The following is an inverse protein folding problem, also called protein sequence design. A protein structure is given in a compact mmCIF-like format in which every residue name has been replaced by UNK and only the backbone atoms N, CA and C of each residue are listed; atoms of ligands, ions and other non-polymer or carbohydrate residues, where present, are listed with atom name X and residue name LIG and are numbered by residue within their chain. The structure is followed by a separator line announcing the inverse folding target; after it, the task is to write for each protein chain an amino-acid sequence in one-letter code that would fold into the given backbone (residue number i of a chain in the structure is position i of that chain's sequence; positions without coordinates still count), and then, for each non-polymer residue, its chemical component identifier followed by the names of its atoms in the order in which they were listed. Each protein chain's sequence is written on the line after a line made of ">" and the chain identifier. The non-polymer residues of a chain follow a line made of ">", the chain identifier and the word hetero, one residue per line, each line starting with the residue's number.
data_IF_903050292707
#
_entry.id   IF_903050292707
#
_cell.length_a   1.000
_cell.length_b   1.000
_cell.length_c   1.000
_cell.angle_alpha   90.00
_cell.angle_beta   90.00
_cell.angle_gamma   90.00
#
_symmetry.space_group_name_H-M   'P 1'
#
loop_
_entity.id
_entity.type
_entity.pdbx_description
1 polymer ?
#
# COMPACT_ATOMS: atom_id res chain seq x y z
N UNK A 1 52.09 -47.54 -11.95
CA UNK A 1 52.82 -46.80 -11.27
C UNK A 1 51.29 -45.87 -11.05
N UNK A 2 50.44 -46.22 -11.26
CA UNK A 2 48.98 -45.18 -11.43
C UNK A 2 47.74 -45.33 -11.21
N UNK A 3 47.48 -47.15 -10.75
CA UNK A 3 46.36 -47.42 -10.39
C UNK A 3 46.05 -47.09 -8.61
N UNK A 4 46.89 -46.80 -8.16
CA UNK A 4 47.18 -46.71 -6.76
C UNK A 4 46.42 -44.89 -6.32
N UNK A 5 46.30 -44.22 -7.20
CA UNK A 5 46.11 -42.99 -6.65
C UNK A 5 44.37 -42.28 -7.82
N UNK A 6 44.02 -43.59 -7.99
CA UNK A 6 42.55 -42.85 -8.51
C UNK A 6 41.49 -43.68 -7.82
N UNK A 7 41.86 -44.22 -6.97
CA UNK A 7 41.28 -45.01 -5.98
C UNK A 7 40.63 -44.38 -4.91
N UNK A 8 41.81 -43.91 -4.35
CA UNK A 8 41.78 -42.39 -3.07
C UNK A 8 40.77 -41.59 -3.11
N UNK A 9 40.63 -40.87 -4.55
CA UNK A 9 39.94 -39.54 -4.47
C UNK A 9 38.08 -40.61 -5.11
N UNK A 10 37.97 -41.47 -5.23
CA UNK A 10 36.65 -42.33 -5.75
C UNK A 10 36.22 -42.21 -4.17
N UNK A 11 36.59 -42.78 -2.90
CA UNK A 11 36.65 -43.34 -1.88
C UNK A 11 35.27 -41.56 -0.74
N UNK A 12 36.83 -40.61 -1.58
CA UNK A 12 36.77 -39.59 -0.81
C UNK A 12 35.72 -38.44 -1.43
N UNK A 13 34.84 -39.21 -2.48
CA UNK A 13 33.50 -38.22 -3.01
C UNK A 13 32.03 -39.23 -2.60
N UNK A 14 32.56 -40.06 -2.55
CA UNK A 14 31.12 -41.29 -2.08
C UNK A 14 31.14 -41.04 -0.49
N UNK A 15 31.97 -41.01 0.44
CA UNK A 15 31.29 -40.28 1.85
C UNK A 15 31.09 -39.04 2.14
N UNK A 16 31.55 -37.99 1.36
CA UNK A 16 30.95 -36.67 1.26
C UNK A 16 29.54 -36.86 0.69
N UNK A 17 28.91 -37.32 -0.05
CA UNK A 17 27.39 -37.85 -0.38
C UNK A 17 26.57 -38.40 0.01
N UNK A 18 27.14 -38.95 1.23
CA UNK A 18 26.46 -40.20 2.31
C UNK A 18 25.83 -38.79 3.61
N UNK A 19 27.35 -38.40 4.29
CA UNK A 19 27.20 -37.15 4.98
C UNK A 19 25.86 -36.46 4.76
N UNK A 20 25.64 -35.47 3.77
CA UNK A 20 24.72 -34.82 2.92
C UNK A 20 23.62 -35.24 3.20
N UNK A 21 23.46 -36.53 2.26
CA UNK A 21 22.23 -36.89 2.67
C UNK A 21 21.57 -37.43 4.06
N UNK A 22 22.40 -37.80 4.71
CA UNK A 22 21.66 -37.65 6.46
C UNK A 22 21.78 -36.28 6.91
N UNK A 23 22.02 -35.30 6.87
CA UNK A 23 21.90 -34.47 7.47
C UNK A 23 20.52 -33.28 7.09
N UNK A 24 20.03 -33.87 5.58
CA UNK A 24 19.09 -33.63 5.51
C UNK A 24 18.13 -34.24 5.51
N UNK A 25 17.97 -35.23 6.16
CA UNK A 25 17.24 -36.29 6.49
C UNK A 25 16.42 -35.94 8.32
N UNK A 26 17.40 -35.75 8.77
CA UNK A 26 17.01 -34.82 10.21
C UNK A 26 16.44 -33.29 10.53
N UNK A 27 15.69 -32.75 9.14
CA UNK A 27 15.55 -31.48 9.46
C UNK A 27 14.47 -31.66 9.26
N UNK A 28 13.93 -32.60 8.73
CA UNK A 28 12.40 -32.91 8.31
C UNK A 28 11.10 -33.23 9.20
N UNK A 29 11.81 -33.93 10.31
CA UNK A 29 10.72 -33.80 11.69
C UNK A 29 10.36 -34.03 12.96
N UNK A 30 10.45 -32.43 12.82
CA UNK A 30 9.78 -31.36 14.23
C UNK A 30 9.60 -30.16 13.55
N UNK A 31 8.49 -29.63 13.04
CA UNK A 31 7.65 -29.00 12.99
C UNK A 31 6.29 -29.03 13.63
N UNK A 32 6.22 -28.91 15.09
CA UNK A 32 4.86 -28.89 15.71
C UNK A 32 4.47 -28.05 14.75
N UNK A 33 3.37 -28.40 14.08
CA UNK A 33 2.02 -27.65 13.46
C UNK A 33 1.03 -26.78 14.55
N UNK A 34 1.63 -25.56 15.34
CA UNK A 34 1.18 -24.99 15.97
C UNK A 34 0.22 -24.44 15.26
N UNK A 35 -1.24 -24.31 15.27
CA UNK A 35 -1.47 -23.76 14.00
C UNK A 35 -1.74 -22.48 15.26
N UNK A 36 -0.90 -21.33 15.17
CA UNK A 36 -1.02 -19.89 15.21
C UNK A 36 -2.19 -19.36 14.42
N UNK A 37 -3.54 -18.94 14.43
CA UNK A 37 -4.22 -18.42 13.96
C UNK A 37 -3.36 -17.06 14.41
N UNK A 38 -3.03 -16.61 12.93
CA UNK A 38 -2.71 -15.41 13.26
C UNK A 38 -4.04 -14.59 12.59
N UNK A 39 -4.26 -14.30 14.74
CA UNK A 39 -5.42 -13.61 14.18
C UNK A 39 -5.26 -12.11 13.51
N UNK A 40 -5.79 -11.85 12.16
CA UNK A 40 -5.34 -10.40 11.70
C UNK A 40 -5.52 -9.21 12.19
N UNK A 41 -4.97 -8.83 12.76
CA UNK A 41 -4.67 -7.52 13.51
C UNK A 41 -5.19 -7.01 12.83
N UNK A 42 -6.12 -6.05 12.79
CA UNK A 42 -6.79 -4.85 12.07
C UNK A 42 -5.14 -4.21 11.85
N UNK A 43 -5.48 -4.22 10.57
CA UNK A 43 -3.75 -3.36 10.39
C UNK A 43 -3.71 -1.95 10.87
N UNK A 44 -3.02 -1.05 11.59
CA UNK A 44 -2.66 -0.26 11.98
C UNK A 44 -3.10 0.56 10.88
N UNK A 45 -3.51 1.88 10.95
CA UNK A 45 -4.11 3.04 10.44
C UNK A 45 -2.59 4.03 10.35
N UNK A 46 -2.06 4.09 9.27
CA UNK A 46 -0.66 4.63 9.35
C UNK A 46 -0.56 5.43 8.09
N UNK A 47 -0.02 6.92 7.81
CA UNK A 47 0.39 7.66 6.75
C UNK A 47 0.68 6.85 5.80
N UNK A 48 2.11 5.75 5.89
CA UNK A 48 2.90 5.13 4.64
C UNK A 48 1.39 4.19 4.55
N UNK A 49 0.70 3.06 4.97
CA UNK A 49 -0.96 2.67 4.74
C UNK A 49 -1.68 3.50 3.80
N UNK A 50 -1.89 4.73 4.12
CA UNK A 50 -2.34 5.92 2.60
C UNK A 50 -2.18 6.02 2.05
N UNK A 51 -0.43 5.96 1.78
CA UNK A 51 0.19 6.81 0.46
C UNK A 51 0.45 5.32 -0.49
N UNK A 52 0.57 3.79 0.06
CA UNK A 52 0.21 2.50 -0.77
C UNK A 52 -0.83 2.38 -0.95
N UNK A 53 -2.08 2.63 -0.21
CA UNK A 53 -3.45 2.71 -0.66
C UNK A 53 -3.63 3.12 -1.88
N UNK A 54 -3.49 4.32 -2.34
CA UNK A 54 -3.47 5.49 -2.77
C UNK A 54 -2.69 5.28 -4.49
N UNK A 55 -1.61 4.65 -4.08
CA UNK A 55 -0.38 3.99 -4.90
C UNK A 55 -1.40 2.85 -6.00
N UNK A 56 -1.99 2.10 -4.60
CA UNK A 56 -2.45 0.72 -5.21
C UNK A 56 -3.64 1.41 -5.90
N UNK A 57 -4.47 2.01 -5.75
CA UNK A 57 -5.56 2.83 -6.41
C UNK A 57 -5.39 3.44 -7.85
N UNK A 58 -4.36 4.11 -7.99
CA UNK A 58 -3.60 4.86 -9.32
C UNK A 58 -3.08 3.23 -10.05
N UNK A 59 -2.07 1.99 -9.61
CA UNK A 59 -1.82 1.30 -10.32
C UNK A 59 -3.13 0.26 -11.17
N UNK A 60 -4.47 0.31 -10.00
CA UNK A 60 -5.57 -0.80 -10.47
C UNK A 60 -6.49 0.29 -11.39
N UNK A 61 -6.37 1.59 -11.56
CA UNK A 61 -6.90 2.29 -12.55
C UNK A 61 -8.36 2.87 -11.89
N UNK A 62 -8.75 3.12 -10.89
CA UNK A 62 -9.77 3.68 -10.31
C UNK A 62 -10.37 4.71 -11.20
N UNK A 63 -11.70 4.20 -11.54
CA UNK A 63 -12.30 5.64 -11.60
C UNK A 63 -12.96 6.42 -10.87
N UNK A 64 -13.56 8.27 -11.47
CA UNK A 64 -13.34 8.77 -11.28
C UNK A 64 -15.06 8.69 -10.65
N UNK A 65 -15.71 9.03 -9.63
CA UNK A 65 -17.05 9.08 -9.90
C UNK A 65 -17.57 10.05 -8.50
N UNK A 66 -18.28 11.05 -8.94
CA UNK A 66 -18.67 11.85 -7.81
C UNK A 66 -19.49 11.24 -6.61
N UNK A 67 -18.60 11.34 -5.30
CA UNK A 67 -19.38 10.96 -4.33
C UNK A 67 -18.84 9.43 -3.75
N UNK A 68 -18.41 8.95 -4.75
CA UNK A 68 -18.17 7.39 -4.50
C UNK A 68 -16.77 7.18 -3.70
N UNK A 69 -16.45 6.05 -3.10
CA UNK A 69 -15.39 6.22 -2.11
C UNK A 69 -14.84 4.42 -2.10
N UNK A 70 -14.72 3.86 -3.40
CA UNK A 70 -14.04 2.98 -3.76
C UNK A 70 -14.55 1.43 -4.05
N UNK A 71 -16.24 1.78 -3.76
CA UNK A 71 -16.78 0.88 -4.61
C UNK A 71 -16.75 0.51 -5.70
N UNK A 72 -17.06 -1.07 -6.27
CA UNK A 72 -17.17 -1.12 -7.60
C UNK A 72 -18.57 -0.64 -8.29
N UNK A 73 -17.94 -0.01 -9.43
CA UNK A 73 -19.00 0.11 -10.53
C UNK A 73 -19.75 -0.56 -11.21
N UNK A 74 -20.40 -0.57 -11.90
CA UNK A 74 -21.03 -1.21 -13.07
C UNK A 74 -20.35 -1.97 -13.69
N UNK A 75 -19.27 -1.52 -14.28
CA UNK A 75 -18.58 -2.41 -14.91
C UNK A 75 -17.16 -3.50 -14.36
N UNK A 76 -17.67 -3.43 -12.72
CA UNK A 76 -16.38 -4.15 -11.87
C UNK A 76 -14.97 -3.70 -11.59
N UNK A 77 -15.24 -2.05 -12.14
CA UNK A 77 -14.12 -1.38 -11.61
C UNK A 77 -14.00 -0.56 -10.27
N UNK A 78 -13.31 -0.30 -9.35
CA UNK A 78 -13.35 0.47 -8.39
C UNK A 78 -13.19 2.17 -8.78
N UNK A 79 -14.24 2.52 -8.23
CA UNK A 79 -15.08 4.22 -8.32
C UNK A 79 -14.25 4.80 -7.01
N UNK A 80 -13.79 6.26 -6.78
CA UNK A 80 -13.83 7.13 -6.10
C UNK A 80 -13.80 8.20 -6.56
N UNK A 81 -14.42 9.57 -6.00
CA UNK A 81 -13.77 10.68 -6.16
C UNK A 81 -12.39 11.21 -5.09
N UNK A 82 -12.10 12.68 -5.12
CA UNK A 82 -10.95 12.93 -4.51
C UNK A 82 -10.86 12.61 -3.10
N UNK A 83 -11.85 13.06 -2.44
CA UNK A 83 -11.65 12.54 -1.12
C UNK A 83 -12.38 11.23 -0.57
N UNK A 84 -13.20 10.53 -1.60
CA UNK A 84 -13.49 8.96 -1.47
C UNK A 84 -12.12 8.54 -1.53
N UNK A 85 -11.18 8.74 -2.42
CA UNK A 85 -9.79 7.81 -2.61
C UNK A 85 -9.11 8.16 -0.88
N UNK A 86 -9.46 8.74 -0.41
CA UNK A 86 -8.86 8.70 1.15
C UNK A 86 -9.63 8.47 2.16
N UNK A 87 -11.37 8.24 2.28
CA UNK A 87 -11.85 7.80 3.19
C UNK A 87 -12.31 6.24 2.66
N UNK A 88 -11.37 5.73 1.59
CA UNK A 88 -11.49 4.45 1.58
C UNK A 88 -10.30 3.45 2.22
N UNK A 89 -9.26 4.32 2.28
CA UNK A 89 -7.93 3.77 3.29
C UNK A 89 -8.97 3.53 4.69
N UNK A 90 -9.75 4.31 5.37
CA UNK A 90 -9.86 4.22 6.57
C UNK A 90 -11.11 3.18 6.70
N UNK A 91 -11.76 2.94 5.65
CA UNK A 91 -13.00 1.47 5.59
C UNK A 91 -12.79 0.95 4.65
N UNK A 92 -11.27 0.47 4.56
CA UNK A 92 -10.76 -1.15 3.86
C UNK A 92 -10.90 -2.08 4.08
N UNK A 93 -11.49 -3.25 3.66
CA UNK A 93 -11.57 -4.78 4.29
C UNK A 93 -10.69 -5.63 3.42
N UNK A 94 -10.98 -5.70 2.04
CA UNK A 94 -9.94 -6.27 1.43
C UNK A 94 -10.14 -6.67 0.18
N UNK A 95 -9.56 -6.73 -1.03
CA UNK A 95 -9.07 -6.22 -2.77
C UNK A 95 -10.86 -7.13 -3.21
N UNK A 96 -11.53 -7.52 -2.70
CA UNK A 96 -12.92 -8.09 -3.45
C UNK A 96 -14.38 -7.69 -2.25
N UNK A 97 -14.64 -6.81 -1.76
CA UNK A 97 -15.55 -6.61 -0.92
C UNK A 97 -15.78 -4.66 -1.16
N UNK A 98 -17.44 -4.72 -1.27
CA UNK A 98 -17.33 -3.05 -1.03
C UNK A 98 -17.33 -2.53 0.17
N UNK A 99 -17.00 -1.68 0.30
CA UNK A 99 -16.49 -0.37 1.29
C UNK A 99 -17.66 -0.80 1.92
N UNK A 100 -17.50 -1.04 3.23
CA UNK A 100 -18.49 -0.29 4.33
C UNK A 100 -18.79 1.42 4.90
N UNK A 101 -19.48 2.09 5.01
CA UNK A 101 -19.50 3.52 5.59
C UNK A 101 -19.09 3.62 6.80
N UNK A 102 -17.76 3.94 7.26
CA UNK A 102 -18.08 3.96 8.54
C UNK A 102 -17.81 5.32 8.86
N UNK A 103 -19.12 6.01 9.72
CA UNK A 103 -18.74 7.56 10.01
C UNK A 103 -18.03 8.13 11.06
N UNK A 104 -17.16 7.75 11.64
CA UNK A 104 -16.22 8.21 12.82
C UNK A 104 -15.07 8.82 11.87
N UNK A 105 -14.80 8.18 10.09
CA UNK A 105 -14.19 9.12 9.47
C UNK A 105 -14.50 10.12 8.92
N UNK A 106 -13.94 10.71 8.43
CA UNK A 106 -14.15 12.86 7.35
C UNK A 106 -13.82 11.67 6.16
N UNK A 107 -15.21 12.29 5.81
CA UNK A 107 -15.79 11.98 4.10
C UNK A 107 -15.56 13.03 3.03
N UNK A 108 -15.67 14.34 3.10
CA UNK A 108 -15.28 15.62 2.38
C UNK A 108 -14.06 16.20 2.74
N UNK A 109 -13.49 17.13 1.73
CA UNK A 109 -11.90 17.42 1.66
C UNK A 109 -11.91 18.51 3.13
N UNK A 110 -12.86 19.48 3.16
CA UNK A 110 -12.79 20.03 4.17
C UNK A 110 -12.72 19.44 5.93
N UNK A 111 -13.53 18.32 5.63
CA UNK A 111 -13.88 17.42 6.85
C UNK A 111 -12.44 16.71 7.73
N UNK A 112 -11.91 16.23 6.28
CA UNK A 112 -10.33 15.39 6.20
C UNK A 112 -9.74 16.68 6.47
N UNK A 113 -9.59 17.94 5.98
CA UNK A 113 -7.98 18.90 6.37
C UNK A 113 -8.74 19.64 7.77
N UNK A 114 -9.59 19.58 8.38
CA UNK A 114 -10.15 19.94 9.81
C UNK A 114 -9.94 18.88 10.74
N UNK A 115 -9.55 17.58 10.30
CA UNK A 115 -9.17 16.36 11.26
C UNK A 115 -8.07 16.31 11.64
N UNK A 116 -7.20 17.13 10.54
CA UNK A 116 -5.49 16.98 10.72
C UNK A 116 -4.66 17.57 12.25
N UNK A 117 -4.09 16.29 12.87
CA UNK A 117 -2.96 16.99 13.72
C UNK A 117 -1.91 17.96 13.43
N UNK A 118 -1.69 17.73 12.52
CA UNK A 118 -1.04 18.76 11.91
C UNK A 118 -0.93 19.63 10.61
N UNK A 119 -0.67 20.55 10.32
CA UNK A 119 -1.27 21.16 8.60
C UNK A 119 -0.30 22.27 8.23
N UNK A 120 0.16 22.82 7.40
CA UNK A 120 1.13 23.90 7.12
C UNK A 120 0.88 24.32 5.19
N UNK A 121 2.12 25.23 4.67
CA UNK A 121 1.96 25.37 3.76
C UNK A 121 2.67 24.73 2.60
N UNK A 122 2.21 24.60 1.37
CA UNK A 122 2.59 23.30 0.67
C UNK A 122 4.09 23.15 0.37
N UNK A 123 5.05 24.02 0.02
CA UNK A 123 6.38 24.54 0.15
C UNK A 123 7.02 24.00 1.49
N UNK A 124 6.63 23.83 2.86
CA UNK A 124 7.03 23.52 4.16
C UNK A 124 6.96 21.77 3.97
N UNK A 125 6.23 20.99 2.99
CA UNK A 125 5.44 19.63 3.07
C UNK A 125 6.85 18.65 3.76
N UNK A 126 6.64 18.24 4.95
CA UNK A 126 7.87 17.25 5.33
C UNK A 126 7.71 15.86 4.58
N UNK A 127 8.74 15.20 4.51
CA UNK A 127 8.95 14.21 3.43
C UNK A 127 8.87 12.87 4.29
N UNK A 128 7.27 13.00 5.00
CA UNK A 128 6.41 12.06 5.40
C UNK A 128 5.27 11.83 4.53
N UNK A 129 5.50 10.51 3.78
CA UNK A 129 4.18 9.81 3.07
C UNK A 129 3.06 10.15 3.47
N UNK A 130 1.84 9.95 2.74
CA UNK A 130 0.66 9.80 3.39
C UNK A 130 0.34 11.03 4.18
N UNK A 131 0.38 12.33 3.71
CA UNK A 131 0.14 13.33 4.07
C UNK A 131 -0.99 13.51 2.98
N UNK A 132 -1.91 14.22 3.66
CA UNK A 132 -3.30 14.48 2.29
C UNK A 132 -2.78 15.94 2.39
N UNK A 133 -2.85 16.95 0.97
CA UNK A 133 -2.59 17.71 -0.29
C UNK A 133 -4.04 18.52 -0.68
N UNK A 134 -3.90 19.60 -0.61
CA UNK A 134 -5.50 20.65 -1.07
C UNK A 134 -5.24 21.43 -2.01
N UNK A 135 -5.71 21.66 -2.44
CA UNK A 135 -6.17 23.12 -3.46
C UNK A 135 -7.13 24.64 -2.52
N UNK A 136 -6.53 25.66 -3.59
CA UNK A 136 -7.77 26.80 -2.60
C UNK A 136 -9.10 26.19 -2.51
N UNK A 137 -9.98 27.08 -1.28
CA UNK A 137 -11.28 26.47 -0.45
C UNK A 137 -11.58 25.03 -0.48
N UNK A 138 -10.61 24.28 -0.47
CA UNK A 138 -10.80 22.93 -0.47
C UNK A 138 -11.37 22.01 -1.68
N UNK A 139 -11.58 22.18 -2.27
CA UNK A 139 -12.13 22.03 -3.36
C UNK A 139 -11.80 20.65 -4.14
N UNK A 140 -10.29 20.30 -3.73
CA UNK A 140 -10.11 19.32 -4.41
C UNK A 140 -8.69 19.02 -3.84
N UNK A 141 -8.39 17.37 -3.07
CA UNK A 141 -7.07 16.62 -2.38
C UNK A 141 -6.67 15.89 -2.76
N UNK A 142 -4.92 15.27 -3.12
CA UNK A 142 -4.25 14.37 -2.95
C UNK A 142 -3.83 13.84 -2.11
N UNK A 143 -2.95 12.89 -2.28
CA UNK A 143 -2.32 11.92 -1.00
C UNK A 143 -0.52 12.30 -1.61
N UNK A 144 0.05 12.92 -0.85
CA UNK A 144 1.47 12.85 -1.18
C UNK A 144 1.93 11.51 -0.89
N UNK A 145 2.40 11.12 -2.04
CA UNK A 145 3.38 9.48 -2.17
C UNK A 145 4.93 9.87 -1.97
N UNK A 146 5.70 11.03 -1.29
CA UNK A 146 7.03 11.32 -1.38
C UNK A 146 7.65 11.78 -2.89
N UNK A 147 9.12 11.94 -2.91
CA UNK A 147 9.66 12.24 -3.87
C UNK A 147 9.16 13.83 -4.63
N UNK A 148 8.07 14.47 -3.75
CA UNK A 148 7.51 15.43 -4.12
C UNK A 148 6.10 15.01 -5.28
N UNK A 149 5.90 13.77 -5.18
CA UNK A 149 4.94 13.01 -6.23
C UNK A 149 3.43 13.32 -5.31
N UNK A 150 2.45 13.32 -5.93
CA UNK A 150 1.04 13.48 -5.63
C UNK A 150 0.33 12.36 -6.39
N UNK A 151 -0.81 11.18 -5.56
CA UNK A 151 -1.76 10.84 -5.63
C UNK A 151 -3.05 11.21 -6.21
N UNK A 152 -4.00 11.69 -6.93
CA UNK A 152 -5.33 11.69 -6.25
C UNK A 152 -6.44 10.95 -7.63
N UNK A 153 -7.66 11.04 -7.15
CA UNK A 153 -8.75 10.50 -8.43
C UNK A 153 -8.96 12.25 -8.58
N UNK A 154 -8.84 12.67 -9.88
CA UNK A 154 -8.97 13.85 -10.25
C UNK A 154 -10.63 14.70 -10.60
N UNK A 155 -10.81 14.12 -11.86
CA UNK A 155 -12.12 14.42 -12.48
C UNK A 155 -12.74 13.04 -13.74
N UNK A 156 -14.21 13.01 -14.05
CA UNK A 156 -14.13 12.83 -15.25
C UNK A 156 -13.48 12.69 -16.38
N UNK A 157 -13.30 11.69 -16.68
CA UNK A 157 -12.35 11.29 -18.09
C UNK A 157 -10.62 11.37 -17.82
N UNK A 158 -10.57 11.82 -16.28
CA UNK A 158 -8.82 11.77 -16.63
C UNK A 158 -8.92 10.92 -15.32
N UNK A 159 -9.59 10.56 -13.98
CA UNK A 159 -9.21 9.51 -13.55
C UNK A 159 -8.11 10.03 -12.21
N UNK A 160 -7.54 8.36 -11.99
CA UNK A 160 -6.02 8.69 -11.42
C UNK A 160 -5.33 9.53 -12.00
N UNK A 161 -4.66 10.35 -11.24
CA UNK A 161 -3.47 10.90 -11.70
C UNK A 161 -2.51 10.49 -10.69
N UNK A 162 -0.83 10.40 -10.98
CA UNK A 162 0.45 10.56 -10.61
C UNK A 162 1.44 12.00 -11.01
N UNK A 163 1.52 12.71 -10.15
CA UNK A 163 1.86 13.98 -10.61
C UNK A 163 2.80 14.77 -9.90
N UNK A 164 3.40 16.00 -10.47
CA UNK A 164 4.22 16.60 -9.25
C UNK A 164 3.77 17.34 -8.54
N UNK A 165 4.45 17.69 -7.54
CA UNK A 165 3.57 19.14 -6.70
C UNK A 165 3.33 20.10 -7.38
N UNK A 166 4.35 20.82 -8.26
CA UNK A 166 3.89 21.87 -8.81
C UNK A 166 3.12 21.86 -10.23
N UNK A 167 2.43 20.97 -10.67
CA UNK A 167 1.71 20.83 -11.45
C UNK A 167 0.47 21.04 -11.24
N UNK A 168 -0.01 21.46 -10.14
CA UNK A 168 -1.09 20.98 -9.85
C UNK A 168 -2.38 22.58 -8.72
N UNK A 169 -1.49 23.25 -8.41
CA UNK A 169 -2.01 24.60 -7.98
C UNK A 169 -2.49 23.55 -6.14
N UNK A 170 -1.28 22.85 -5.55
CA UNK A 170 -1.29 22.27 -3.91
C UNK A 170 -1.12 24.04 -3.25
N UNK A 171 -2.18 23.86 -2.48
CA UNK A 171 -1.48 25.07 -1.70
C UNK A 171 -0.92 24.71 -0.07
N UNK A 172 -1.63 23.37 0.57
CA UNK A 172 -1.44 23.16 1.93
C UNK A 172 -0.93 21.24 2.17
N UNK A 173 -0.78 21.50 3.01
CA UNK A 173 -0.77 19.72 3.59
C UNK A 173 -1.30 19.42 4.89
N UNK A 174 -1.87 18.29 5.45
CA UNK A 174 -2.23 18.13 6.26
C UNK A 174 -2.23 16.79 7.03
N UNK A 175 -1.82 16.31 7.87
CA UNK A 175 -1.43 14.81 8.70
C UNK A 175 -2.29 14.96 9.48
N UNK A 176 -3.51 13.24 8.86
CA UNK A 176 -4.20 12.93 9.22
C UNK A 176 -3.86 12.11 10.92
#
# INVERSE_FOLDING_TARGET
>A
RNTTMQNVKKLSRTAAAFLLAALILICSTVLPNTGTTVSAASAELTSIGLAEHALKAYRDGWQYSYGAYGNFNSNGVRASDCSGLIYSYFCWVDDNSNIQPNWNYPRTVTAQANDAVESGPIDTIPRTHGLIVTIANYDHVGVYVGNGMVVDNSTWGVNMRYESIPGHGWLQWHKL
#
